data_IF_984539091730
#
_entry.id   IF_984539091730
#
_cell.length_a   1.000
_cell.length_b   1.000
_cell.length_c   1.000
_cell.angle_alpha   90.00
_cell.angle_beta   90.00
_cell.angle_gamma   90.00
#
_symmetry.space_group_name_H-M   'P 1'
#
loop_
_entity.id
_entity.type
_entity.pdbx_description
1 polymer ?
#
# COMPACT_ATOMS: atom_id res chain seq x y z
N UNK A 1 9.00 3.48 -20.95
CA UNK A 1 8.13 3.23 -20.71
C UNK A 1 8.22 3.92 -19.60
N UNK A 2 7.66 3.31 -19.37
CA UNK A 2 7.01 3.90 -18.74
C UNK A 2 6.34 3.34 -18.27
N UNK A 3 6.24 2.97 -18.12
CA UNK A 3 4.98 2.95 -17.08
C UNK A 3 4.75 2.80 -16.44
N UNK A 4 4.46 3.06 -16.97
CA UNK A 4 3.28 2.64 -16.14
C UNK A 4 3.29 3.64 -14.83
N UNK A 5 3.55 4.41 -15.23
CA UNK A 5 2.87 5.59 -14.11
C UNK A 5 1.49 5.28 -14.10
N UNK A 6 0.83 5.39 -12.27
CA UNK A 6 0.15 5.42 -12.46
C UNK A 6 -0.78 6.92 -12.02
N UNK A 7 -1.88 7.11 -13.01
CA UNK A 7 -2.06 8.06 -13.08
C UNK A 7 -3.23 8.83 -12.05
N UNK A 8 -3.94 7.64 -11.18
CA UNK A 8 -5.05 8.15 -10.31
C UNK A 8 -3.81 7.19 -8.83
N UNK A 9 -4.24 8.64 -8.05
CA UNK A 9 -3.57 8.54 -6.96
C UNK A 9 -3.96 7.04 -5.78
N UNK A 10 -5.58 6.40 -6.37
CA UNK A 10 -5.97 5.96 -5.71
C UNK A 10 -4.84 4.42 -6.12
N UNK A 11 -5.16 4.38 -7.54
CA UNK A 11 -4.15 3.10 -8.10
C UNK A 11 -2.79 3.05 -7.33
N UNK A 12 -1.63 4.10 -7.45
CA UNK A 12 -0.71 4.11 -6.78
C UNK A 12 -0.75 3.15 -5.29
N UNK A 13 -1.72 3.91 -4.61
CA UNK A 13 -1.98 3.40 -3.19
C UNK A 13 -1.91 1.94 -3.11
N UNK A 14 -3.16 1.62 -4.01
CA UNK A 14 -3.24 0.25 -3.54
C UNK A 14 -2.20 -0.61 -4.31
N UNK A 15 -1.53 -0.63 -5.25
CA UNK A 15 -0.27 -0.99 -5.65
C UNK A 15 0.81 -0.81 -4.96
N UNK A 16 0.84 0.30 -4.05
CA UNK A 16 1.83 -0.06 -3.00
C UNK A 16 1.62 -1.06 -1.95
N UNK A 17 0.18 -1.36 -1.38
CA UNK A 17 -0.05 -1.69 -0.45
C UNK A 17 -0.27 -3.13 -0.73
N UNK A 18 -0.43 -3.06 -2.52
CA UNK A 18 -0.28 -4.83 -2.40
C UNK A 18 1.31 -5.08 -2.11
N UNK A 19 2.38 -4.11 -2.64
CA UNK A 19 4.10 -4.37 -2.37
C UNK A 19 4.12 -5.06 -0.72
N UNK A 20 3.55 -3.56 -0.07
CA UNK A 20 4.00 -3.86 1.46
C UNK A 20 3.31 -5.79 2.11
N UNK A 21 2.12 -5.51 1.58
CA UNK A 21 1.46 -7.13 2.10
C UNK A 21 2.74 -8.35 1.47
N UNK A 22 3.00 -8.20 -0.01
CA UNK A 22 3.64 -9.42 0.00
C UNK A 22 5.04 -9.14 0.40
N UNK A 23 5.41 -8.61 1.08
CA UNK A 23 6.96 -7.84 1.85
C UNK A 23 6.78 -8.23 3.03
N UNK A 24 5.74 -7.86 3.55
CA UNK A 24 5.23 -8.55 5.25
C UNK A 24 5.08 -10.45 4.83
N UNK A 25 4.73 -10.35 4.35
CA UNK A 25 4.35 -12.06 3.71
C UNK A 25 5.59 -12.73 3.77
N UNK A 26 7.10 -12.42 2.92
CA UNK A 26 8.07 -13.04 2.84
C UNK A 26 8.88 -12.92 4.29
N UNK A 27 8.75 -11.54 5.14
CA UNK A 27 9.49 -11.30 5.71
C UNK A 27 9.43 -12.83 6.96
N UNK A 28 10.27 -12.62 7.55
CA UNK A 28 10.54 -14.20 8.82
C UNK A 28 10.36 -12.59 10.30
N UNK A 29 10.89 -11.92 10.16
CA UNK A 29 11.12 -10.97 11.55
C UNK A 29 9.80 -10.44 11.48
N UNK A 30 8.93 -11.09 12.85
CA UNK A 30 7.57 -10.71 12.81
C UNK A 30 7.11 -9.01 13.50
N UNK A 31 8.79 -8.17 14.22
CA UNK A 31 8.73 -6.92 13.89
C UNK A 31 8.69 -6.56 12.49
N UNK A 32 9.26 -6.39 11.89
CA UNK A 32 9.38 -6.10 10.40
C UNK A 32 7.89 -6.52 9.95
N UNK A 33 7.42 -7.67 10.18
CA UNK A 33 6.13 -8.04 9.66
C UNK A 33 5.09 -7.06 10.09
N UNK A 34 5.28 -6.71 11.15
CA UNK A 34 4.14 -5.50 11.93
C UNK A 34 4.38 -4.20 11.14
N UNK A 35 5.48 -3.53 11.05
CA UNK A 35 6.10 -2.54 10.63
C UNK A 35 5.29 -2.48 9.02
N UNK A 36 5.50 -3.65 8.24
CA UNK A 36 4.99 -3.33 7.08
C UNK A 36 3.34 -3.26 6.70
N UNK A 37 2.72 -3.99 7.97
CA UNK A 37 1.63 -3.93 7.89
C UNK A 37 0.87 -2.72 8.63
N UNK A 38 1.62 -2.35 8.93
CA UNK A 38 1.26 -1.00 9.75
C UNK A 38 1.06 0.05 8.64
N UNK A 39 2.21 0.41 7.88
CA UNK A 39 2.35 0.88 6.93
C UNK A 39 1.23 0.58 5.70
N UNK A 40 0.40 -0.60 5.55
CA UNK A 40 -0.09 -0.80 4.50
C UNK A 40 -1.42 -0.39 4.82
N UNK A 41 -1.83 -0.35 6.43
CA UNK A 41 -2.76 0.33 7.24
C UNK A 41 -2.89 1.54 6.84
N UNK A 42 -2.04 2.29 6.90
CA UNK A 42 -2.11 3.68 7.24
C UNK A 42 -2.40 4.10 5.51
N UNK A 43 -1.44 3.40 4.73
CA UNK A 43 -2.28 3.59 2.96
C UNK A 43 -3.60 3.33 2.63
N UNK A 44 -4.19 2.38 3.67
CA UNK A 44 -5.40 1.87 3.36
C UNK A 44 -5.94 3.22 3.49
N UNK A 45 -5.97 4.26 4.90
CA UNK A 45 -6.68 5.18 5.32
C UNK A 45 -6.74 6.07 4.21
N UNK A 46 -5.54 6.66 3.54
CA UNK A 46 -5.20 7.72 2.38
C UNK A 46 -6.43 7.20 1.71
N UNK A 47 -6.41 5.75 1.09
CA UNK A 47 -6.91 5.17 0.22
C UNK A 47 -8.36 5.98 0.00
N UNK A 48 -9.37 5.68 1.81
CA UNK A 48 -10.27 6.01 2.05
C UNK A 48 -10.81 7.41 1.71
N UNK A 49 -9.55 8.20 2.05
CA UNK A 49 -9.69 9.55 1.98
C UNK A 49 -10.25 10.28 0.68
N UNK A 50 -9.01 9.37 -0.02
CA UNK A 50 -9.15 9.88 -1.26
C UNK A 50 -10.59 9.56 -1.92
N UNK A 51 -10.83 8.11 -1.90
CA UNK A 51 -12.34 7.85 -2.48
C UNK A 51 -13.17 8.31 -2.24
N UNK A 52 -13.10 8.93 -0.52
CA UNK A 52 -14.46 9.14 0.25
C UNK A 52 -15.32 10.25 -0.64
N UNK A 53 -15.01 11.12 -1.22
CA UNK A 53 -16.07 11.76 -2.12
C UNK A 53 -16.83 11.45 -3.07
N UNK A 54 -17.22 10.22 -2.52
CA UNK A 54 -18.16 9.84 -4.03
C UNK A 54 -19.20 9.47 -3.66
#
# INVERSE_FOLDING_TARGET
MRRGVAKDPAEYIRIRMKQLYEEAHKCHDAHDKQWYNRCAEELHWVLKLIKKED
#
